data_IF_667574608939
#
_entry.id   IF_667574608939
#
_cell.length_a   1.000
_cell.length_b   1.000
_cell.length_c   1.000
_cell.angle_alpha   90.00
_cell.angle_beta   90.00
_cell.angle_gamma   90.00
#
_symmetry.space_group_name_H-M   'P 1'
#
loop_
_entity.id
_entity.type
_entity.pdbx_description
1 polymer ?
#
# COMPACT_ATOMS: atom_id res chain seq x y z
N UNK A 1 9.60 29.40 7.64
CA UNK A 1 9.31 28.61 8.27
C UNK A 1 10.34 28.11 8.76
N UNK A 2 10.69 27.68 10.37
CA UNK A 2 11.60 26.97 11.21
C UNK A 2 11.19 25.53 11.07
N UNK A 3 12.09 24.41 10.35
CA UNK A 3 12.22 23.28 9.93
C UNK A 3 12.15 22.45 11.12
N UNK A 4 10.61 22.34 12.20
CA UNK A 4 10.73 21.46 13.17
C UNK A 4 11.35 20.25 13.18
N UNK A 5 11.50 19.21 12.23
CA UNK A 5 11.71 17.92 11.73
C UNK A 5 12.17 17.70 11.32
N UNK A 6 13.09 16.59 10.43
CA UNK A 6 13.78 16.29 9.69
C UNK A 6 13.32 14.54 9.53
N UNK A 7 12.51 14.02 8.50
CA UNK A 7 12.40 12.92 8.53
C UNK A 7 13.50 11.96 7.31
N UNK A 8 14.31 11.35 7.90
CA UNK A 8 15.73 10.69 7.34
C UNK A 8 15.14 9.18 6.69
N UNK A 9 15.39 9.32 5.76
CA UNK A 9 14.92 7.87 4.68
C UNK A 9 16.44 7.43 4.41
N UNK A 10 16.25 6.10 4.50
CA UNK A 10 17.98 5.60 4.06
C UNK A 10 16.98 4.14 2.69
N UNK A 11 17.48 4.59 1.70
CA UNK A 11 16.59 3.85 0.35
C UNK A 11 17.88 2.86 0.00
N UNK A 12 17.99 1.23 0.15
CA UNK A 12 19.38 0.43 -0.48
C UNK A 12 18.03 -0.47 -1.05
N UNK A 13 19.24 -0.44 -2.40
CA UNK A 13 18.39 -1.47 -3.58
C UNK A 13 19.73 -1.77 -4.24
N UNK A 14 19.67 -2.87 -5.36
CA UNK A 14 20.53 -3.38 -6.56
C UNK A 14 20.22 -2.99 -7.67
N UNK A 15 21.47 -3.08 -8.41
CA UNK A 15 21.52 -1.24 -9.74
C UNK A 15 20.11 -1.60 -10.79
N UNK A 16 19.62 -3.30 -10.33
CA UNK A 16 18.28 -3.29 -11.74
C UNK A 16 17.30 -2.90 -10.83
N UNK A 17 17.06 -2.01 -10.10
CA UNK A 17 15.95 -1.57 -9.75
C UNK A 17 16.22 0.05 -9.94
N UNK A 18 17.41 0.64 -10.72
CA UNK A 18 17.78 2.09 -10.64
C UNK A 18 16.33 2.75 -11.64
N UNK A 19 15.61 2.38 -12.22
CA UNK A 19 14.55 2.87 -12.66
C UNK A 19 13.45 3.72 -11.75
N UNK A 20 13.47 2.38 -10.72
CA UNK A 20 12.13 2.37 -9.08
C UNK A 20 13.04 3.60 -8.55
N UNK A 21 14.24 3.51 -8.33
CA UNK A 21 15.17 4.39 -7.38
C UNK A 21 14.63 5.92 -7.77
N UNK A 22 15.20 6.32 -9.49
CA UNK A 22 14.59 7.18 -9.59
C UNK A 22 13.07 7.73 -9.61
N UNK A 23 12.42 7.29 -9.72
CA UNK A 23 10.89 7.27 -9.47
C UNK A 23 11.14 7.98 -7.80
N UNK A 24 11.32 6.90 -7.15
CA UNK A 24 11.23 7.19 -5.70
C UNK A 24 11.85 8.65 -5.15
N UNK A 25 13.41 8.80 -5.81
CA UNK A 25 13.58 10.09 -5.48
C UNK A 25 12.70 11.27 -6.04
N UNK A 26 11.49 11.03 -6.61
CA UNK A 26 10.79 11.83 -7.82
C UNK A 26 9.65 12.03 -6.56
N UNK A 27 9.02 11.40 -5.89
CA UNK A 27 8.10 10.48 -5.12
C UNK A 27 8.59 11.75 -3.38
N UNK A 28 9.86 11.19 -3.27
CA UNK A 28 10.50 11.81 -2.12
C UNK A 28 10.41 13.27 -2.14
N UNK A 29 10.87 14.14 -3.16
CA UNK A 29 11.22 15.35 -3.95
C UNK A 29 9.46 15.89 -3.58
N UNK A 30 8.19 15.61 -4.20
CA UNK A 30 7.13 16.16 -3.76
C UNK A 30 6.51 15.68 -2.76
N UNK A 31 6.93 14.67 -1.92
CA UNK A 31 6.27 14.59 -0.70
C UNK A 31 7.18 15.83 0.11
N UNK A 32 8.53 15.70 0.06
CA UNK A 32 8.98 16.86 0.69
C UNK A 32 8.64 18.12 0.87
N UNK A 33 8.10 18.96 -0.49
CA UNK A 33 7.44 19.97 -0.56
C UNK A 33 6.17 20.38 -0.26
N UNK A 34 5.45 18.78 0.47
CA UNK A 34 4.29 19.21 1.02
C UNK A 34 4.31 19.43 2.20
N UNK A 35 5.62 18.45 2.81
CA UNK A 35 5.74 18.28 4.66
C UNK A 35 6.46 19.57 4.84
N UNK A 36 7.48 20.21 3.48
CA UNK A 36 7.10 21.83 4.13
C UNK A 36 6.59 22.46 4.64
N UNK A 37 5.52 22.69 4.08
CA UNK A 37 4.13 23.61 4.29
C UNK A 37 4.15 23.34 5.65
N UNK A 38 4.25 22.72 6.73
CA UNK A 38 4.38 21.75 8.10
C UNK A 38 5.53 22.09 8.79
N UNK A 39 6.24 22.14 8.44
CA UNK A 39 7.67 22.32 9.30
C UNK A 39 8.15 21.26 9.25
N UNK A 40 8.16 20.24 8.20
CA UNK A 40 8.71 19.05 8.68
C UNK A 40 9.53 18.90 7.36
N UNK A 41 10.99 18.34 6.88
CA UNK A 41 11.79 18.09 5.87
C UNK A 41 11.74 16.65 5.41
N UNK A 42 11.88 15.92 4.89
CA UNK A 42 12.16 14.74 4.16
C UNK A 42 13.35 14.43 3.60
N UNK A 43 14.51 13.96 3.91
CA UNK A 43 15.83 13.50 3.67
C UNK A 43 15.90 12.09 2.66
N UNK A 44 16.28 11.97 1.79
CA UNK A 44 16.44 11.03 0.84
C UNK A 44 17.38 10.29 0.91
N UNK A 45 18.97 9.52 1.39
CA UNK A 45 19.81 9.28 1.38
C UNK A 45 19.70 7.72 -0.08
N UNK A 46 20.79 8.01 -1.14
CA UNK A 46 20.83 7.11 -1.87
C UNK A 46 22.18 6.85 -2.33
N UNK A 47 22.74 5.78 -2.91
CA UNK A 47 24.11 5.76 -3.19
C UNK A 47 24.92 6.14 -3.62
N UNK A 48 23.96 6.92 -4.51
CA UNK A 48 24.09 8.04 -5.82
C UNK A 48 24.88 9.24 -4.92
N UNK A 49 24.07 9.67 -4.41
CA UNK A 49 24.72 10.79 -3.32
C UNK A 49 26.00 11.09 -2.79
N UNK A 50 27.12 10.35 -3.03
CA UNK A 50 28.12 9.91 -2.32
C UNK A 50 29.08 10.66 -3.14
N UNK A 51 30.19 11.22 -2.79
CA UNK A 51 31.33 11.61 -3.31
C UNK A 51 32.50 10.67 -3.81
N UNK A 52 32.72 10.57 -5.31
CA UNK A 52 33.97 10.08 -5.84
C UNK A 52 35.34 10.09 -5.16
N UNK A 53 35.52 11.09 -3.73
CA UNK A 53 36.75 11.55 -3.30
C UNK A 53 36.61 10.55 -2.58
N UNK A 54 38.70 10.10 -2.53
CA UNK A 54 39.26 9.53 -1.24
C UNK A 54 39.19 9.90 -0.18
N UNK A 55 38.62 9.39 1.11
CA UNK A 55 38.37 9.83 2.08
C UNK A 55 38.94 9.34 3.57
N UNK A 56 39.69 7.85 2.76
CA UNK A 56 40.23 7.29 3.89
C UNK A 56 39.41 6.21 4.14
N UNK A 57 37.85 6.32 4.93
CA UNK A 57 37.48 5.52 4.87
C UNK A 57 36.92 4.72 3.69
N UNK A 58 36.42 3.42 4.28
CA UNK A 58 35.20 2.69 3.16
C UNK A 58 34.18 2.99 3.11
N UNK A 59 34.04 3.21 1.85
CA UNK A 59 32.49 4.00 1.58
C UNK A 59 30.87 3.22 2.30
N UNK A 60 31.42 1.69 2.02
CA UNK A 60 30.25 1.46 3.14
C UNK A 60 29.94 1.38 4.32
N UNK A 61 31.18 1.69 5.44
CA UNK A 61 31.03 2.29 6.82
C UNK A 61 30.63 3.65 6.63
N UNK A 62 30.50 4.57 5.70
CA UNK A 62 29.45 5.49 5.78
C UNK A 62 28.34 5.74 5.33
N UNK A 63 27.96 4.76 4.43
CA UNK A 63 26.27 4.19 4.81
C UNK A 63 26.18 3.93 5.28
N UNK A 64 26.49 2.45 6.47
CA UNK A 64 26.29 2.48 7.71
C UNK A 64 25.97 3.40 8.60
N UNK A 65 26.56 4.41 8.60
CA UNK A 65 26.90 5.31 9.76
C UNK A 65 25.06 5.88 9.30
N UNK A 66 25.23 5.96 8.01
CA UNK A 66 23.49 6.63 7.71
C UNK A 66 22.17 6.04 7.82
N UNK A 67 22.31 4.48 7.63
CA UNK A 67 21.40 3.98 7.75
C UNK A 67 21.26 3.66 8.95
N UNK A 68 21.92 4.04 10.36
CA UNK A 68 22.02 3.86 11.73
C UNK A 68 21.41 5.10 12.10
N UNK A 69 21.53 6.09 11.07
CA UNK A 69 21.19 7.58 12.20
C UNK A 69 19.25 7.55 10.83
N UNK A 70 19.19 6.83 10.11
CA UNK A 70 17.79 7.01 9.38
C UNK A 70 16.45 7.32 10.46
N UNK A 71 15.55 7.18 10.40
CA UNK A 71 13.92 7.05 10.59
C UNK A 71 13.23 6.10 9.62
N UNK A 72 13.82 6.30 8.51
CA UNK A 72 13.05 4.79 7.96
C UNK A 72 14.62 3.67 7.33
N UNK A 73 14.09 2.77 7.03
CA UNK A 73 15.38 2.01 6.18
C UNK A 73 14.45 1.23 5.02
N UNK A 74 14.36 1.49 3.88
CA UNK A 74 13.51 0.45 2.72
C UNK A 74 14.69 0.12 2.09
N UNK A 75 14.52 -1.53 2.02
CA UNK A 75 14.82 -2.56 0.48
C UNK A 75 14.29 -2.98 -0.18
N UNK A 76 14.80 -2.61 -1.17
CA UNK A 76 14.54 -2.81 -2.57
C UNK A 76 15.02 -4.42 -3.27
N UNK A 77 14.20 -4.88 -3.18
CA UNK A 77 14.92 -6.40 -4.49
C UNK A 77 14.14 -6.71 -5.30
N UNK A 78 14.72 -7.32 -6.54
CA UNK A 78 13.97 -8.17 -7.60
C UNK A 78 13.91 -9.31 -7.94
N UNK A 79 14.78 -9.55 -9.06
CA UNK A 79 15.85 -10.66 -8.81
C UNK A 79 16.95 -11.12 -8.15
N UNK A 80 17.43 -10.44 -7.76
CA UNK A 80 18.89 -10.86 -6.83
C UNK A 80 18.63 -10.21 -5.61
N UNK A 81 18.86 -10.62 -4.52
CA UNK A 81 19.58 -9.90 -2.79
C UNK A 81 21.24 -9.95 -3.16
N UNK A 82 21.43 -8.39 -3.61
CA UNK A 82 22.99 -7.60 -3.25
C UNK A 82 23.40 -7.75 -1.94
N UNK A 83 24.97 -8.23 -2.69
CA UNK A 83 25.87 -8.30 -1.00
C UNK A 83 25.81 -6.84 -0.26
N UNK A 84 25.16 -5.95 -0.71
CA UNK A 84 25.42 -4.75 -0.23
C UNK A 84 24.22 -4.31 0.28
N UNK A 85 23.09 -4.82 -0.50
CA UNK A 85 21.43 -4.42 0.35
C UNK A 85 21.42 -5.12 1.54
N UNK A 86 21.96 -6.44 1.07
CA UNK A 86 21.84 -7.56 2.71
C UNK A 86 22.56 -7.02 3.62
N UNK A 87 23.90 -6.25 3.54
CA UNK A 87 24.55 -5.72 4.91
C UNK A 87 23.86 -4.52 5.39
N UNK A 88 23.72 -3.59 4.49
CA UNK A 88 22.44 -2.55 4.82
C UNK A 88 21.67 -2.99 5.58
N UNK A 89 20.24 -3.99 5.37
CA UNK A 89 19.64 -4.25 6.01
C UNK A 89 20.03 -4.92 7.47
N UNK A 90 21.07 -5.89 7.43
CA UNK A 90 21.72 -6.44 8.96
C UNK A 90 21.96 -5.22 9.59
N UNK A 91 22.17 -4.16 8.87
CA UNK A 91 22.65 -3.12 10.09
C UNK A 91 21.78 -2.48 10.01
N UNK A 92 20.86 -2.09 9.21
CA UNK A 92 19.43 -1.50 9.97
C UNK A 92 18.38 -2.03 10.80
N UNK A 93 18.20 -3.80 10.99
CA UNK A 93 17.86 -4.76 11.85
C UNK A 93 18.91 -4.20 13.03
N UNK A 94 20.27 -4.35 13.18
CA UNK A 94 20.85 -4.39 14.25
C UNK A 94 20.30 -3.09 15.13
N UNK A 95 20.67 -1.91 14.47
CA UNK A 95 20.02 -0.16 14.71
C UNK A 95 18.76 -0.92 15.13
N UNK A 96 18.02 -1.27 14.48
CA UNK A 96 16.59 -1.51 15.05
C UNK A 96 16.26 -2.18 16.74
N UNK A 97 17.06 -3.45 16.46
CA UNK A 97 17.15 -4.31 18.11
C UNK A 97 17.57 -3.44 18.85
N UNK A 98 18.88 -2.40 19.02
CA UNK A 98 19.25 -1.77 20.18
C UNK A 98 18.36 -0.35 20.36
N UNK A 99 18.05 0.03 19.44
CA UNK A 99 17.31 1.80 19.23
C UNK A 99 15.93 2.07 19.03
N UNK A 100 15.12 0.43 18.90
CA UNK A 100 14.13 0.82 17.69
C UNK A 100 13.79 1.82 16.80
N UNK A 101 15.22 2.28 16.06
CA UNK A 101 15.06 2.69 14.90
C UNK A 101 16.66 2.38 14.02
N UNK A 102 15.99 2.27 12.15
CA UNK A 102 14.83 2.60 11.71
C UNK A 102 13.99 1.61 11.77
N UNK A 103 12.80 2.51 11.26
CA UNK A 103 11.25 1.47 10.95
C UNK A 103 12.18 1.01 9.44
N UNK A 104 12.04 -0.65 9.16
CA UNK A 104 12.15 -1.07 8.26
C UNK A 104 11.27 -1.59 7.29
N UNK A 105 11.26 -1.54 5.87
CA UNK A 105 10.49 -1.80 5.50
C UNK A 105 11.18 -2.56 3.99
N UNK A 106 10.53 -3.63 3.39
CA UNK A 106 10.95 -4.79 2.28
C UNK A 106 10.03 -4.63 1.66
N UNK A 107 10.75 -4.38 0.59
CA UNK A 107 9.80 -4.58 -0.94
C UNK A 107 10.34 -5.19 -1.97
N UNK A 108 9.32 -6.19 -2.55
CA UNK A 108 10.01 -6.91 -3.33
C UNK A 108 9.00 -6.80 -4.92
N UNK A 109 9.55 -6.51 -5.99
CA UNK A 109 9.41 -6.42 -7.19
C UNK A 109 8.82 -7.98 -7.52
N UNK A 110 7.61 -7.84 -8.37
CA UNK A 110 7.22 -9.12 -8.81
C UNK A 110 8.18 -9.56 -10.26
N UNK A 111 8.35 -10.90 -10.51
CA UNK A 111 8.74 -11.37 -11.68
C UNK A 111 7.73 -11.22 -12.61
N UNK A 112 8.75 -10.92 -13.86
CA UNK A 112 7.62 -10.98 -14.99
C UNK A 112 7.62 -12.35 -15.62
N UNK A 113 7.11 -12.39 -16.73
CA UNK A 113 6.87 -13.41 -17.41
C UNK A 113 7.78 -14.26 -17.75
N UNK A 114 8.39 -15.64 -17.12
CA UNK A 114 9.67 -15.96 -17.67
C UNK A 114 11.03 -15.81 -17.04
N UNK A 115 10.84 -14.81 -16.13
CA UNK A 115 12.02 -14.42 -15.05
C UNK A 115 12.01 -15.12 -13.86
N UNK A 116 12.92 -15.48 -13.56
CA UNK A 116 13.01 -16.16 -12.32
C UNK A 116 13.89 -15.76 -11.08
N UNK A 117 13.35 -15.80 -9.78
CA UNK A 117 14.76 -14.91 -8.49
C UNK A 117 15.86 -15.69 -8.21
N UNK A 118 16.75 -15.48 -7.96
CA UNK A 118 18.24 -15.46 -7.58
C UNK A 118 17.82 -16.68 -6.37
N UNK A 119 19.31 -17.11 -6.14
CA UNK A 119 19.09 -18.52 -5.33
C UNK A 119 19.54 -17.20 -3.99
N UNK A 120 20.29 -16.39 -3.73
CA UNK A 120 20.48 -15.79 -2.81
C UNK A 120 19.21 -14.80 -2.28
N UNK A 121 18.42 -14.56 -3.16
CA UNK A 121 16.82 -13.92 -2.76
C UNK A 121 15.84 -14.86 -2.04
N UNK A 122 15.87 -15.74 -2.44
CA UNK A 122 15.00 -16.59 -2.04
C UNK A 122 15.68 -17.18 -0.55
N UNK A 123 16.84 -17.45 -0.39
CA UNK A 123 17.52 -17.90 1.09
C UNK A 123 17.39 -16.59 1.87
N UNK A 124 17.50 -15.25 1.09
CA UNK A 124 17.19 -14.42 1.74
C UNK A 124 15.43 -14.23 2.56
N UNK A 125 15.06 -14.10 1.43
CA UNK A 125 12.99 -14.34 1.76
C UNK A 125 13.06 -15.24 3.14
N UNK A 126 13.84 -16.61 2.48
CA UNK A 126 13.29 -17.51 3.94
C UNK A 126 14.04 -17.11 5.69
N UNK A 127 14.99 -16.46 5.37
CA UNK A 127 15.58 -16.31 6.21
C UNK A 127 14.17 -14.75 6.91
N UNK A 128 14.13 -14.04 6.05
CA UNK A 128 13.18 -12.88 6.84
C UNK A 128 11.83 -13.34 7.24
N UNK A 129 11.18 -14.28 7.05
CA UNK A 129 9.99 -15.14 7.52
C UNK A 129 9.89 -16.01 8.69
N UNK A 130 11.63 -16.88 8.61
CA UNK A 130 11.31 -18.01 9.39
C UNK A 130 12.35 -17.98 10.76
N UNK A 131 13.08 -16.77 10.47
CA UNK A 131 14.00 -16.53 11.64
C UNK A 131 13.79 -14.91 12.09
N UNK A 132 13.35 -14.08 11.29
CA UNK A 132 13.22 -12.53 12.04
C UNK A 132 11.48 -12.22 12.10
N UNK A 133 10.93 -13.17 11.25
CA UNK A 133 9.41 -12.58 11.20
C UNK A 133 9.03 -11.27 11.27
N UNK A 134 9.99 -10.82 9.85
CA UNK A 134 10.07 -9.55 8.62
C UNK A 134 9.14 -10.06 7.72
N UNK A 135 8.16 -9.16 7.31
CA UNK A 135 7.12 -9.33 6.15
C UNK A 135 7.69 -8.43 5.10
N UNK A 136 7.81 -8.67 4.02
CA UNK A 136 8.40 -7.30 2.76
C UNK A 136 6.90 -7.61 1.74
N UNK A 137 6.85 -5.93 1.32
CA UNK A 137 5.97 -5.62 0.72
C UNK A 137 5.92 -6.05 -0.97
N UNK A 138 4.92 -6.51 -1.41
CA UNK A 138 5.18 -7.31 -2.87
C UNK A 138 4.62 -5.97 -3.61
N UNK A 139 4.97 -5.93 -5.05
CA UNK A 139 4.25 -4.94 -5.87
C UNK A 139 5.06 -5.12 -7.11
N UNK A 140 3.67 -4.92 -8.05
CA UNK A 140 3.96 -5.22 -9.55
C UNK A 140 4.50 -3.82 -10.33
N UNK A 141 4.06 -2.73 -10.02
CA UNK A 141 4.57 -1.60 -10.44
C UNK A 141 4.40 -0.52 -9.54
N UNK A 142 5.12 0.80 -9.76
CA UNK A 142 5.59 1.61 -8.93
C UNK A 142 4.45 2.48 -8.19
N UNK A 143 3.33 2.44 -8.38
CA UNK A 143 1.89 2.74 -8.01
C UNK A 143 1.69 2.43 -7.05
N UNK A 144 1.51 1.13 -6.88
CA UNK A 144 1.51 0.18 -5.77
C UNK A 144 2.36 0.30 -4.52
N UNK A 145 4.14 0.81 -5.21
CA UNK A 145 5.13 0.91 -4.26
C UNK A 145 4.86 2.12 -3.60
N UNK A 146 4.54 3.08 -4.35
CA UNK A 146 4.68 4.74 -3.76
C UNK A 146 2.77 4.86 -2.87
N UNK A 147 2.12 3.86 -3.01
CA UNK A 147 1.11 4.13 -2.40
C UNK A 147 1.20 3.67 -0.96
N UNK A 148 2.09 2.61 -1.05
CA UNK A 148 2.24 1.66 0.33
C UNK A 148 3.18 2.47 1.08
N UNK A 149 4.14 3.35 0.26
CA UNK A 149 5.03 3.62 1.43
C UNK A 149 4.63 4.63 1.58
N UNK A 150 3.54 5.76 1.51
CA UNK A 150 2.77 6.92 1.34
C UNK A 150 1.88 6.54 2.74
N UNK A 151 1.74 5.44 2.60
CA UNK A 151 0.40 5.08 3.93
C UNK A 151 1.33 4.56 5.04
N UNK A 152 2.96 4.31 4.89
CA UNK A 152 3.49 3.81 6.09
C UNK A 152 4.30 5.23 6.45
N UNK A 153 4.23 6.15 5.76
CA UNK A 153 4.88 7.64 5.71
C UNK A 153 3.98 8.12 6.69
N UNK A 154 3.01 8.29 6.87
CA UNK A 154 1.92 8.68 7.79
C UNK A 154 2.38 7.98 9.21
N UNK A 155 2.52 6.52 8.89
CA UNK A 155 2.85 6.20 10.71
C UNK A 155 4.12 6.27 11.34
N UNK A 156 4.60 6.99 10.75
CA UNK A 156 6.24 7.52 11.26
C UNK A 156 6.20 9.33 11.59
N UNK A 157 5.26 9.71 11.06
CA UNK A 157 4.83 11.40 11.57
C UNK A 157 3.61 11.23 13.04
N UNK A 158 4.02 11.01 13.93
CA UNK A 158 3.24 11.06 14.81
C UNK A 158 1.94 11.61 14.93
N UNK A 159 1.98 13.04 14.78
CA UNK A 159 1.30 14.07 14.85
C UNK A 159 0.12 14.89 14.34
N UNK A 160 -0.01 14.78 12.62
CA UNK A 160 -1.18 15.23 11.92
C UNK A 160 -1.12 14.35 10.84
N UNK A 161 -1.45 13.19 10.30
CA UNK A 161 -1.89 12.16 9.32
C UNK A 161 -2.33 13.39 8.09
N UNK A 162 -1.50 13.99 6.87
CA UNK A 162 -1.88 14.65 5.66
C UNK A 162 -2.74 13.71 5.16
N UNK A 163 -3.86 14.36 4.73
CA UNK A 163 -4.92 14.00 4.08
C UNK A 163 -4.83 13.17 2.99
N UNK A 164 -5.05 11.98 2.63
CA UNK A 164 -5.19 11.41 1.90
C UNK A 164 -6.75 11.36 0.79
N UNK A 165 -6.73 11.83 -0.06
CA UNK A 165 -7.46 12.19 -0.98
C UNK A 165 -7.77 10.69 -2.40
N UNK A 166 -9.13 10.41 -2.30
CA UNK A 166 -9.21 9.60 -3.33
C UNK A 166 -10.43 9.82 -4.57
N UNK A 167 -9.66 10.45 -5.62
CA UNK A 167 -10.80 11.29 -6.89
C UNK A 167 -10.64 10.90 -8.02
N UNK A 168 -11.19 10.41 -8.84
CA UNK A 168 -11.03 10.54 -10.17
C UNK A 168 -9.90 8.90 -10.68
N UNK A 169 -10.01 7.77 -9.51
CA UNK A 169 -9.51 6.82 -9.46
C UNK A 169 -8.18 6.99 -9.60
N UNK A 170 -7.86 8.50 -8.48
CA UNK A 170 -6.28 8.59 -8.13
C UNK A 170 -6.56 8.72 -6.83
N UNK A 171 -5.14 8.38 -6.02
CA UNK A 171 -4.75 9.17 -4.27
C UNK A 171 -3.92 9.88 -4.93
N UNK A 172 -4.63 10.80 -4.29
CA UNK A 172 -4.00 12.44 -4.67
C UNK A 172 -3.50 12.80 -2.78
N UNK A 173 -2.07 13.55 -2.47
CA UNK A 173 -1.94 14.39 -1.47
C UNK A 173 -2.04 16.17 -1.80
N UNK A 174 -3.11 16.84 -1.61
CA UNK A 174 -2.99 17.91 -1.81
C UNK A 174 -3.06 18.10 -2.95
N UNK A 175 -2.28 19.03 -4.27
CA UNK A 175 -2.45 18.96 -5.60
C UNK A 175 -1.52 17.78 -6.24
N UNK A 176 -0.78 16.81 -5.64
CA UNK A 176 -0.21 15.86 -6.07
C UNK A 176 -0.83 14.34 -6.46
N UNK A 177 -0.89 13.94 -7.10
CA UNK A 177 -1.31 12.58 -7.98
C UNK A 177 -0.17 11.73 -7.17
N UNK A 178 -0.57 10.84 -6.24
CA UNK A 178 0.44 9.64 -5.91
C UNK A 178 0.08 8.15 -6.66
N UNK A 179 -0.71 8.05 -6.64
CA UNK A 179 -0.97 6.91 -7.62
C UNK A 179 -2.30 6.38 -8.36
N UNK A 180 -2.29 5.89 -9.31
CA UNK A 180 -3.09 5.66 -10.23
C UNK A 180 -4.09 3.92 -9.39
N UNK A 181 -4.87 4.07 -9.38
CA UNK A 181 -5.87 2.92 -8.38
C UNK A 181 -6.34 2.24 -9.34
N UNK A 182 -6.07 2.33 -11.20
CA UNK A 182 -6.07 1.63 -12.27
C UNK A 182 -5.10 0.51 -12.13
N UNK A 183 -3.93 0.65 -11.84
CA UNK A 183 -2.73 0.48 -11.60
C UNK A 183 -2.37 -0.63 -10.47
N UNK A 184 -3.05 -0.29 -9.72
CA UNK A 184 -3.18 -1.05 -7.84
C UNK A 184 -3.59 -2.54 -8.25
N UNK A 185 -3.18 -3.55 -7.98
CA UNK A 185 -3.80 -5.01 -8.06
C UNK A 185 -5.10 -4.78 -6.88
N UNK A 186 -5.22 -4.51 -5.98
CA UNK A 186 -6.42 -4.42 -4.99
C UNK A 186 -7.48 -3.77 -6.11
N UNK A 187 -7.33 -2.69 -6.73
CA UNK A 187 -8.58 -2.03 -7.30
C UNK A 187 -8.50 -2.83 -8.93
N UNK A 188 -7.50 -2.77 -9.58
CA UNK A 188 -7.31 -3.52 -10.78
C UNK A 188 -7.55 -5.15 -11.12
N UNK A 189 -7.20 -5.77 -10.08
CA UNK A 189 -7.62 -7.35 -10.43
C UNK A 189 -9.27 -7.44 -9.18
N UNK A 190 -10.03 -6.74 -8.75
CA UNK A 190 -10.79 -6.72 -7.86
C UNK A 190 -11.99 -7.10 -8.99
N UNK A 191 -12.61 -7.88 -8.88
CA UNK A 191 -14.00 -8.30 -9.74
C UNK A 191 -14.85 -7.40 -9.49
N UNK A 192 -15.42 -6.66 -8.87
CA UNK A 192 -16.38 -5.61 -8.17
C UNK A 192 -16.07 -4.54 -8.56
N UNK A 193 -14.84 -4.03 -8.75
CA UNK A 193 -14.21 -2.57 -8.94
C UNK A 193 -14.32 -2.93 -10.82
N UNK A 194 -14.08 -4.17 -11.62
CA UNK A 194 -14.02 -3.75 -12.92
C UNK A 194 -14.98 -3.77 -13.20
N UNK A 195 -16.49 -4.57 -12.76
CA UNK A 195 -17.82 -4.75 -13.27
C UNK A 195 -18.52 -3.39 -13.23
N UNK A 196 -17.98 -2.84 -11.97
CA UNK A 196 -19.13 -1.09 -11.95
C UNK A 196 -18.15 -0.22 -13.48
N UNK A 197 -16.71 -0.61 -13.41
CA UNK A 197 -15.71 0.25 -14.69
C UNK A 197 -16.75 -0.27 -16.02
N UNK A 198 -16.52 -1.45 -16.47
CA UNK A 198 -17.50 -1.74 -17.66
C UNK A 198 -18.75 -1.17 -17.68
N UNK A 199 -19.51 -1.52 -16.39
CA UNK A 199 -20.65 -0.88 -16.76
C UNK A 199 -20.94 0.70 -16.79
N UNK A 200 -20.06 1.26 -16.34
CA UNK A 200 -19.89 2.58 -16.71
C UNK A 200 -19.08 3.20 -18.07
N UNK A 201 -18.45 2.57 -18.48
CA UNK A 201 -17.93 2.26 -20.00
C UNK A 201 -19.08 2.22 -20.96
N UNK A 202 -20.26 1.69 -20.56
CA UNK A 202 -21.02 0.64 -21.57
C UNK A 202 -22.11 1.99 -21.44
N UNK A 203 -22.30 2.66 -20.28
CA UNK A 203 -23.59 3.91 -20.02
C UNK A 203 -22.68 5.05 -20.91
N UNK A 204 -21.18 5.23 -20.56
CA UNK A 204 -20.85 6.51 -21.67
C UNK A 204 -20.72 6.02 -23.32
N UNK A 205 -20.85 4.99 -23.58
CA UNK A 205 -21.26 4.15 -25.18
C UNK A 205 -22.70 4.51 -25.44
N UNK A 206 -23.00 4.53 -24.66
CA UNK A 206 -25.15 4.25 -24.65
C UNK A 206 -25.39 5.96 -24.92
N UNK A 207 -25.02 6.67 -24.03
CA UNK A 207 -25.35 7.96 -23.99
C UNK A 207 -24.72 8.66 -25.12
N UNK A 208 -23.16 8.54 -25.57
CA UNK A 208 -22.52 8.90 -26.83
C UNK A 208 -22.73 9.03 -27.80
N UNK A 209 -24.18 7.38 -28.10
CA UNK A 209 -24.57 6.47 -29.29
C UNK A 209 -26.30 7.94 -29.26
N UNK A 210 -26.47 7.90 -28.36
CA UNK A 210 -27.90 8.92 -28.06
C UNK A 210 -27.59 10.11 -28.71
N UNK A 211 -26.85 11.10 -28.05
CA UNK A 211 -26.02 12.28 -28.30
C UNK A 211 -25.86 12.56 -29.67
N UNK A 212 -25.50 11.51 -30.55
CA UNK A 212 -24.92 11.40 -31.52
C UNK A 212 -25.91 11.39 -32.74
N UNK A 213 -26.70 10.34 -32.61
CA UNK A 213 -27.91 10.37 -33.35
C UNK A 213 -29.40 11.01 -33.34
N UNK A 214 -28.99 12.11 -32.68
CA UNK A 214 -29.32 13.33 -32.86
C UNK A 214 -29.17 14.38 -33.66
N UNK A 215 -28.04 14.03 -34.75
CA UNK A 215 -27.62 14.81 -35.49
C UNK A 215 -27.47 14.19 -37.17
N UNK A 216 -27.94 12.86 -37.73
CA UNK A 216 -28.20 12.57 -38.60
C UNK A 216 -29.02 11.67 -38.71
N UNK A 217 -29.93 12.59 -39.37
CA UNK A 217 -31.33 12.05 -40.04
C UNK A 217 -31.71 13.22 -41.17
N UNK A 218 -31.14 12.62 -42.21
CA UNK A 218 -31.81 13.23 -43.58
C UNK A 218 -33.08 12.65 -44.28
N UNK A 219 -33.29 11.44 -43.81
CA UNK A 219 -34.74 10.98 -44.01
C UNK A 219 -35.51 10.47 -42.65
N UNK A 220 -36.57 10.99 -42.46
CA UNK A 220 -37.85 10.90 -41.64
C UNK A 220 -38.24 9.60 -41.04
N UNK A 221 -37.15 9.07 -40.20
CA UNK A 221 -37.43 8.27 -39.03
C UNK A 221 -36.56 8.76 -37.89
N UNK A 222 -37.03 9.35 -36.91
CA UNK A 222 -36.06 9.79 -35.49
C UNK A 222 -36.71 8.12 -34.49
N UNK A 223 -35.62 7.17 -34.37
CA UNK A 223 -35.47 6.95 -33.29
C UNK A 223 -34.82 8.02 -32.66
N UNK A 224 -36.24 8.52 -31.64
CA UNK A 224 -35.75 9.55 -30.66
C UNK A 224 -35.94 8.15 -29.16
N UNK A 225 -34.29 8.16 -29.12
CA UNK A 225 -33.73 8.10 -27.76
C UNK A 225 -34.41 9.28 -26.97
N UNK A 226 -35.86 9.09 -26.36
CA UNK A 226 -36.23 10.11 -25.99
C UNK A 226 -35.75 11.03 -24.63
N UNK A 227 -36.11 12.01 -24.29
CA UNK A 227 -35.22 13.04 -23.51
C UNK A 227 -35.05 12.47 -22.25
N UNK A 228 -36.18 11.61 -21.69
CA UNK A 228 -35.96 10.63 -20.44
C UNK A 228 -35.43 9.64 -20.37
N UNK A 229 -35.13 8.99 -21.93
CA UNK A 229 -33.94 7.65 -21.76
C UNK A 229 -32.73 8.32 -21.81
N UNK A 230 -32.20 9.55 -22.31
CA UNK A 230 -31.09 9.90 -22.20
C UNK A 230 -30.82 10.30 -20.69
N UNK A 231 -31.92 10.83 -19.62
CA UNK A 231 -32.01 11.58 -18.35
C UNK A 231 -31.96 10.12 -17.32
N UNK A 232 -32.39 9.35 -17.77
CA UNK A 232 -32.49 8.15 -17.23
C UNK A 232 -30.49 7.36 -16.99
N UNK A 233 -30.10 7.12 -18.25
CA UNK A 233 -28.74 7.06 -18.89
C UNK A 233 -28.10 7.63 -18.03
N UNK A 234 -28.04 8.75 -17.98
CA UNK A 234 -27.31 9.72 -17.20
C UNK A 234 -26.94 9.84 -15.74
N UNK A 235 -28.58 9.69 -15.28
CA UNK A 235 -28.61 8.99 -14.01
C UNK A 235 -28.05 7.66 -13.20
N UNK A 236 -28.26 6.97 -13.85
CA UNK A 236 -27.65 5.92 -14.14
C UNK A 236 -26.13 5.69 -13.90
N UNK A 237 -25.33 5.94 -14.80
CA UNK A 237 -24.12 6.76 -15.12
C UNK A 237 -23.42 7.28 -13.63
N UNK A 238 -24.01 8.43 -13.56
CA UNK A 238 -23.51 9.39 -12.17
C UNK A 238 -24.04 7.93 -10.88
N UNK A 239 -25.05 7.50 -10.54
CA UNK A 239 -24.96 6.32 -9.70
C UNK A 239 -23.93 5.66 -9.70
N UNK A 240 -23.73 5.04 -10.76
CA UNK A 240 -22.79 3.83 -10.97
C UNK A 240 -20.89 4.63 -10.85
N UNK A 241 -20.93 6.05 -11.04
CA UNK A 241 -19.82 6.80 -10.66
C UNK A 241 -19.11 6.82 -9.08
N UNK A 242 -20.43 7.13 -8.62
CA UNK A 242 -21.07 7.35 -7.39
C UNK A 242 -19.95 6.02 -6.18
N UNK A 243 -20.95 4.84 -6.73
CA UNK A 243 -20.33 3.63 -6.39
C UNK A 243 -18.61 3.12 -6.19
N UNK A 244 -18.13 3.51 -7.65
CA UNK A 244 -16.92 3.11 -7.92
C UNK A 244 -16.00 4.58 -6.79
N UNK A 245 -16.16 5.58 -6.82
CA UNK A 245 -15.67 6.35 -5.83
C UNK A 245 -15.95 5.65 -4.54
N UNK A 246 -16.96 5.15 -3.90
CA UNK A 246 -17.21 4.61 -2.40
C UNK A 246 -16.06 3.35 -2.24
N UNK A 247 -15.99 2.47 -3.25
CA UNK A 247 -15.72 1.02 -3.25
C UNK A 247 -14.33 1.68 -3.57
N UNK A 248 -13.68 2.80 -4.59
CA UNK A 248 -12.02 3.10 -4.48
C UNK A 248 -11.43 3.42 -2.89
N UNK A 249 -12.25 4.02 -2.35
CA UNK A 249 -12.24 4.46 -0.80
C UNK A 249 -12.21 4.12 -0.08
N UNK A 250 -13.07 2.66 0.01
CA UNK A 250 -13.05 1.83 0.86
C UNK A 250 -11.52 0.92 1.08
N UNK A 251 -11.54 0.65 -0.35
CA UNK A 251 -10.51 -0.12 -0.84
C UNK A 251 -8.76 0.31 -0.12
N UNK A 252 -8.29 1.85 -0.41
CA UNK A 252 -7.49 2.56 0.22
C UNK A 252 -7.89 2.53 1.60
N UNK A 253 -9.09 2.78 2.50
CA UNK A 253 -9.35 3.17 3.59
C UNK A 253 -8.64 1.14 4.51
N UNK A 254 -9.20 0.22 3.40
CA UNK A 254 -8.42 -0.67 3.31
C UNK A 254 -6.87 -1.47 3.71
N UNK A 255 -6.41 -0.76 2.58
CA UNK A 255 -4.94 -0.73 2.39
C UNK A 255 -4.06 0.13 3.88
N UNK A 256 -4.84 1.47 4.20
CA UNK A 256 -3.90 1.76 5.31
C UNK A 256 -4.45 1.60 6.62
N UNK A 257 -5.35 0.58 6.70
CA UNK A 257 -5.52 -0.21 7.71
C UNK A 257 -4.52 -1.70 7.81
N UNK A 258 -3.80 -2.41 6.71
CA UNK A 258 -3.50 -3.54 6.58
C UNK A 258 -2.27 -2.79 6.92
N UNK A 259 -1.47 -1.59 6.11
CA UNK A 259 -0.63 -0.87 6.16
C UNK A 259 0.15 -0.75 8.12
N UNK A 260 -0.92 -0.02 8.75
CA UNK A 260 -1.35 0.21 10.21
C UNK A 260 -0.70 -1.22 11.14
N UNK A 261 -1.30 -2.62 10.44
CA UNK A 261 -1.38 -3.97 11.22
C UNK A 261 0.43 -4.56 10.69
N UNK A 262 0.81 -3.98 9.99
CA UNK A 262 2.21 -4.64 9.67
C UNK A 262 3.26 -4.50 10.70
N UNK A 263 3.18 -3.79 12.04
CA UNK A 263 3.94 -3.59 12.92
C UNK A 263 3.56 -4.99 13.87
N UNK A 264 4.21 -5.80 13.64
CA UNK A 264 4.82 -7.29 14.80
C UNK A 264 3.77 -8.03 15.50
N UNK A 265 2.76 -7.45 15.49
CA UNK A 265 1.25 -8.06 16.00
C UNK A 265 0.54 -8.63 15.00
N UNK A 266 0.83 -8.97 13.67
CA UNK A 266 -0.46 -9.83 13.05
C UNK A 266 -0.12 -11.17 12.92
N UNK A 267 -1.31 -11.32 13.37
CA UNK A 267 -1.20 -13.39 13.47
C UNK A 267 -0.78 -14.01 11.71
N UNK A 268 -0.93 -14.92 11.57
CA UNK A 268 -0.47 -15.73 10.06
C UNK A 268 -1.76 -15.53 9.53
N UNK A 269 -3.19 -15.54 10.06
CA UNK A 269 -4.28 -15.41 8.94
C UNK A 269 -4.72 -13.95 8.77
N UNK A 270 -4.01 -12.59 9.25
CA UNK A 270 -4.28 -11.77 8.85
C UNK A 270 -3.32 -11.21 7.88
N UNK A 271 -2.25 -11.74 8.09
CA UNK A 271 -0.97 -11.67 6.68
C UNK A 271 -1.43 -12.34 5.91
N UNK A 272 -2.15 -13.55 5.66
CA UNK A 272 -2.23 -14.35 4.13
C UNK A 272 -3.75 -13.46 4.08
N UNK A 273 -4.75 -12.48 4.61
CA UNK A 273 -5.82 -12.45 4.14
C UNK A 273 -5.64 -10.95 3.07
N UNK A 274 -3.86 -10.06 4.18
CA UNK A 274 -3.46 -9.08 3.50
C UNK A 274 -2.80 -8.96 2.70
N UNK A 275 -2.14 -10.12 1.91
CA UNK A 275 -1.23 -10.42 0.97
C UNK A 275 -2.64 -10.82 -0.02
N UNK A 276 -3.66 -11.29 -0.37
CA UNK A 276 -4.59 -11.99 -0.99
C UNK A 276 -5.23 -10.77 -1.22
N UNK A 277 -5.45 -9.67 -0.15
CA UNK A 277 -5.98 -8.61 -0.42
C UNK A 277 -5.56 -7.64 -1.38
N UNK A 278 -3.78 -7.46 -1.39
CA UNK A 278 -2.73 -6.58 -2.11
C UNK A 278 -2.83 -6.98 -3.10
N UNK A 279 -3.34 -8.71 -3.38
CA UNK A 279 -3.53 -8.95 -5.47
C UNK A 279 -4.68 -9.16 -5.84
N UNK A 280 -6.06 -8.44 -5.25
CA UNK A 280 -7.22 -8.16 -6.05
C UNK A 280 -7.94 -9.20 -5.27
N UNK A 281 -7.57 -10.30 -4.88
CA UNK A 281 -8.20 -11.30 -4.12
C UNK A 281 -9.36 -11.71 -3.35
N UNK A 282 -9.60 -10.33 -3.15
CA UNK A 282 -10.48 -9.82 -1.80
C UNK A 282 -11.77 -11.08 -1.30
N UNK A 283 -12.42 -11.54 -2.16
CA UNK A 283 -13.43 -12.80 -1.58
C UNK A 283 -12.13 -14.09 -0.85
N UNK A 284 -11.20 -14.42 -1.75
CA UNK A 284 -10.20 -15.61 -1.24
C UNK A 284 -9.66 -14.67 0.29
N UNK A 285 -9.13 -13.33 0.49
CA UNK A 285 -9.13 -12.30 1.69
C UNK A 285 -10.00 -12.70 3.04
N UNK A 286 -10.99 -12.92 2.36
CA UNK A 286 -12.56 -12.81 3.37
C UNK A 286 -12.56 -13.81 3.95
N UNK A 287 -12.31 -15.02 3.02
CA UNK A 287 -12.33 -16.59 3.10
C UNK A 287 -11.16 -17.02 3.80
N UNK A 288 -10.18 -15.95 4.46
CA UNK A 288 -9.36 -16.68 5.51
C UNK A 288 -9.46 -16.14 6.75
N UNK A 289 -10.51 -14.89 7.02
CA UNK A 289 -11.11 -15.12 8.21
C UNK A 289 -12.29 -15.52 8.67
N UNK A 290 -12.03 -16.74 8.57
CA UNK A 290 -13.69 -17.54 9.40
C UNK A 290 -13.92 -17.49 10.57
N UNK A 291 -15.25 -16.91 10.62
CA UNK A 291 -15.32 -16.14 12.08
C UNK A 291 -15.14 -17.41 13.00
N UNK A 292 -15.76 -18.54 12.80
CA UNK A 292 -15.54 -19.85 14.19
C UNK A 292 -14.28 -19.86 14.83
N UNK A 293 -13.10 -19.70 13.53
CA UNK A 293 -11.96 -19.22 14.03
C UNK A 293 -11.40 -18.40 14.50
N UNK A 294 -12.03 -17.21 14.36
CA UNK A 294 -11.60 -16.27 14.96
C UNK A 294 -12.43 -15.54 16.35
N UNK A 295 -14.13 -16.36 16.20
CA UNK A 295 -14.60 -16.12 17.47
C UNK A 295 -13.73 -17.33 18.54
N UNK A 296 -13.19 -18.54 18.01
CA UNK A 296 -12.30 -19.72 18.94
C UNK A 296 -11.30 -19.01 19.77
N UNK A 297 -10.35 -17.85 18.93
CA UNK A 297 -9.50 -17.61 19.08
C UNK A 297 -9.91 -16.65 20.51
N UNK A 298 -11.07 -15.96 20.18
CA UNK A 298 -10.92 -14.49 20.62
C UNK A 298 -11.70 -14.77 21.79
N UNK A 299 -12.31 -16.00 21.91
CA UNK A 299 -12.86 -16.74 23.62
C UNK A 299 -11.82 -17.30 24.44
N UNK A 300 -11.17 -17.46 23.49
CA UNK A 300 -9.90 -18.43 24.54
C UNK A 300 -8.80 -17.27 24.71
N UNK A 301 -8.23 -16.15 23.86
CA UNK A 301 -7.47 -15.49 24.37
C UNK A 301 -8.75 -13.98 26.02
N UNK A 302 -9.84 -14.18 25.74
CA UNK A 302 -10.34 -13.44 26.76
C UNK A 302 -10.54 -14.61 28.21
N UNK A 303 -10.50 -15.41 27.81
CA UNK A 303 -10.41 -16.77 28.86
C UNK A 303 -8.95 -16.33 29.74
N UNK A 304 -8.09 -16.61 28.95
CA UNK A 304 -6.53 -16.63 29.64
C UNK A 304 -6.59 -15.12 30.24
N UNK A 305 -7.16 -14.42 29.79
CA UNK A 305 -6.87 -12.70 30.17
C UNK A 305 -7.59 -12.80 31.53
N UNK A 306 -8.74 -13.00 31.35
CA UNK A 306 -9.72 -12.80 32.68
C UNK A 306 -9.60 -13.85 34.20
N UNK A 307 -8.50 -15.25 33.32
CA UNK A 307 -8.17 -16.22 34.79
C UNK A 307 -6.96 -16.15 35.30
N UNK A 308 -5.82 -15.10 34.56
CA UNK A 308 -4.99 -14.28 35.06
C UNK A 308 -5.10 -13.77 36.38
N UNK A 309 -4.01 -14.19 37.42
CA UNK A 309 -3.91 -13.35 38.59
C UNK A 309 -3.43 -11.83 38.32
N UNK A 310 -2.42 -11.17 37.35
CA UNK A 310 -2.39 -10.25 36.48
C UNK A 310 -1.92 -10.56 35.20
N UNK A 311 -3.05 -9.63 34.21
CA UNK A 311 -2.99 -9.34 33.01
C UNK A 311 -1.54 -9.23 32.49
N UNK A 312 -0.67 -9.93 31.72
CA UNK A 312 0.41 -9.67 31.37
C UNK A 312 0.36 -9.27 29.99
N UNK A 313 1.32 -7.94 29.60
CA UNK A 313 1.61 -7.34 28.37
C UNK A 313 1.14 -8.54 27.18
N UNK A 314 1.67 -9.74 26.85
CA UNK A 314 1.30 -10.69 26.19
C UNK A 314 -0.51 -10.98 25.57
N UNK A 315 -0.82 -11.03 27.12
CA UNK A 315 -2.17 -11.20 27.16
C UNK A 315 -3.17 -9.93 26.69
N UNK A 316 -2.60 -8.98 26.93
CA UNK A 316 -3.22 -7.82 26.50
C UNK A 316 -2.84 -7.62 24.62
N UNK A 317 -1.98 -7.79 24.31
CA UNK A 317 -1.35 -7.78 22.90
C UNK A 317 -2.48 -9.13 22.21
N UNK A 318 -2.76 -10.54 22.74
CA UNK A 318 -3.55 -11.18 21.67
C UNK A 318 -4.77 -11.11 21.94
N UNK A 319 -5.49 -10.82 23.14
CA UNK A 319 -6.99 -9.45 22.58
C UNK A 319 -7.00 -8.51 21.64
N UNK A 320 -5.65 -8.04 21.72
CA UNK A 320 -5.91 -6.56 20.66
C UNK A 320 -5.40 -7.44 19.24
N UNK A 321 -4.77 -7.91 19.15
CA UNK A 321 -4.84 -9.20 17.97
C UNK A 321 -6.13 -9.58 17.29
N UNK A 322 -6.85 -10.00 18.44
CA UNK A 322 -8.20 -10.74 17.88
C UNK A 322 -9.10 -9.55 17.43
N UNK A 323 -8.96 -8.54 18.14
CA UNK A 323 -9.61 -7.58 17.63
C UNK A 323 -9.22 -7.15 16.26
N UNK A 324 -8.24 -6.78 15.85
CA UNK A 324 -7.89 -6.42 14.79
C UNK A 324 -7.92 -7.86 14.04
N UNK A 325 -8.58 -9.03 13.82
CA UNK A 325 -8.51 -9.30 12.85
C UNK A 325 -10.18 -9.18 12.64
N UNK A 326 -10.99 -9.02 13.78
CA UNK A 326 -12.35 -8.78 13.41
C UNK A 326 -12.37 -7.51 12.75
N UNK A 327 -11.83 -6.82 12.39
CA UNK A 327 -11.55 -5.21 11.87
C UNK A 327 -11.06 -5.46 10.76
N UNK A 328 -10.15 -5.96 10.50
CA UNK A 328 -9.63 -6.31 8.99
C UNK A 328 -10.73 -6.68 7.99
N UNK A 329 -11.19 -8.11 8.81
CA UNK A 329 -12.62 -8.86 8.23
C UNK A 329 -13.27 -7.86 7.88
N UNK A 330 -14.20 -6.77 8.47
CA UNK A 330 -15.19 -5.97 8.13
C UNK A 330 -14.74 -5.12 7.22
N UNK A 331 -13.81 -4.70 7.19
CA UNK A 331 -12.94 -3.44 6.10
C UNK A 331 -13.37 -4.50 4.33
N UNK A 332 -12.30 -5.66 4.84
CA UNK A 332 -12.54 -6.46 3.25
C UNK A 332 -13.77 -6.86 2.42
N UNK A 333 -14.47 -7.13 3.43
CA UNK A 333 -16.29 -7.23 3.58
C UNK A 333 -16.36 -6.19 2.71
N UNK A 334 -16.64 -4.95 3.35
CA UNK A 334 -16.97 -3.85 3.04
C UNK A 334 -16.45 -3.22 1.57
N UNK A 335 -15.07 -3.14 1.32
CA UNK A 335 -14.07 -2.93 0.08
C UNK A 335 -14.49 -4.13 -0.78
N UNK A 336 -15.58 -5.15 -0.80
CA UNK A 336 -15.63 -5.86 -1.42
C UNK A 336 -17.31 -5.82 -2.16
N UNK A 337 -18.34 -5.01 -1.52
CA UNK A 337 -19.45 -5.04 -1.85
C UNK A 337 -19.77 -3.40 -2.33
N UNK A 338 -20.26 -4.12 -3.79
CA UNK A 338 -20.91 -2.77 -4.89
C UNK A 338 -22.48 -2.53 -3.92
N UNK A 339 -22.28 -1.27 -3.00
CA UNK A 339 -23.40 -0.92 -2.57
C UNK A 339 -24.53 -0.69 -3.02
N UNK A 340 -25.38 -1.49 -3.17
CA UNK A 340 -26.74 -1.77 -4.35
C UNK A 340 -27.97 -0.81 -3.96
N UNK A 341 -27.45 0.53 -2.81
CA UNK A 341 -28.80 1.16 -2.26
C UNK A 341 -28.71 2.62 -2.86
#
# INVERSE_FOLDING_TARGET
MKTNRVIKIFLASSEELEADRYRFGNLIRKLDNIYEKRGIRIELFEWEDYDAAYNGMRKQDEYNERVRASDMFLALFYKKAGKFTIEEFNIARKAFDEQASPKIYTYIKDLEAGESESRDLAEFKRLMLEELGHYWCRYSNFDTMQLHFVLQLQMVEATTPIKVEVKESQVKIGDSTIADLNNVPFTSENTTYRELQSRKEQLDREIGNAESGGRRGFFGQRSRTTDEELANLREERESVTKQIERQEKALVDTAMSIARMQGGECSPRMRTAAELFEKGEIGKAEAVLKEDDMEADATNAKLKFDTAAQPTAELTRNIERCAGEYMLKARIVVSGIADES
#
